data_IF_117704811879
#
_entry.id   IF_117704811879
#
_cell.length_a   1.000
_cell.length_b   1.000
_cell.length_c   1.000
_cell.angle_alpha   90.00
_cell.angle_beta   90.00
_cell.angle_gamma   90.00
#
_symmetry.space_group_name_H-M   'P 1'
#
loop_
_entity.id
_entity.type
_entity.pdbx_description
1 polymer ?
#
# COMPACT_ATOMS: atom_id res chain seq x y z
N UNK A 1 33.85 6.53 -4.14
CA UNK A 1 32.21 6.65 -3.87
C UNK A 1 31.56 7.08 -5.43
N UNK A 2 30.81 6.10 -5.65
CA UNK A 2 29.90 6.38 -6.45
C UNK A 2 28.24 6.65 -5.47
N UNK A 3 27.92 7.79 -6.60
CA UNK A 3 26.22 8.21 -5.99
C UNK A 3 25.23 7.76 -6.76
N UNK A 4 23.91 7.62 -6.47
CA UNK A 4 22.96 7.11 -7.22
C UNK A 4 21.60 8.20 -6.76
N UNK A 5 21.05 8.56 -7.59
CA UNK A 5 19.57 9.28 -7.16
C UNK A 5 18.99 8.66 -8.30
N UNK A 6 17.78 8.19 -7.25
CA UNK A 6 16.85 7.42 -7.83
C UNK A 6 17.10 6.30 -9.00
N UNK A 7 17.87 5.55 -8.76
CA UNK A 7 18.41 4.30 -9.68
C UNK A 7 19.17 4.90 -10.90
N UNK A 8 19.30 5.94 -11.00
CA UNK A 8 20.55 7.07 -12.24
C UNK A 8 21.93 7.18 -11.09
N UNK A 9 22.91 6.75 -11.80
CA UNK A 9 24.26 6.83 -11.34
C UNK A 9 24.79 8.97 -11.61
N UNK A 10 24.91 9.24 -10.81
CA UNK A 10 25.23 10.69 -10.71
C UNK A 10 26.57 11.13 -10.32
N UNK A 11 27.47 11.69 -10.97
CA UNK A 11 28.99 12.35 -11.56
C UNK A 11 28.95 13.63 -10.58
N UNK A 12 28.92 13.64 -9.55
CA UNK A 12 29.42 14.25 -8.27
C UNK A 12 30.75 14.46 -7.92
N UNK A 13 31.90 15.59 -7.58
CA UNK A 13 32.79 16.19 -7.27
C UNK A 13 31.84 16.81 -5.62
N UNK A 14 33.11 16.00 -4.34
CA UNK A 14 32.79 16.18 -3.41
C UNK A 14 33.92 16.65 -3.31
N UNK A 15 33.78 18.29 -2.35
CA UNK A 15 35.29 19.11 -2.40
C UNK A 15 35.29 19.55 -1.25
N UNK A 16 34.34 19.32 -0.13
CA UNK A 16 34.14 20.19 1.29
C UNK A 16 33.82 18.92 2.07
N UNK A 17 32.90 18.02 1.54
CA UNK A 17 32.50 16.76 2.18
C UNK A 17 33.31 15.51 3.03
N UNK A 18 33.73 15.36 4.14
CA UNK A 18 34.49 14.05 4.34
C UNK A 18 33.88 13.00 5.28
N UNK A 19 32.71 12.99 5.32
CA UNK A 19 31.80 11.65 5.69
C UNK A 19 30.53 11.80 5.08
N UNK A 20 29.90 10.43 5.58
CA UNK A 20 28.33 10.23 4.59
C UNK A 20 27.25 11.06 4.78
N UNK A 21 27.46 11.36 5.82
CA UNK A 21 26.45 12.92 6.52
C UNK A 21 26.59 13.95 5.55
N UNK A 22 27.69 14.19 5.57
CA UNK A 22 27.98 15.73 4.50
C UNK A 22 27.35 15.56 3.50
N UNK A 23 27.78 14.27 2.76
CA UNK A 23 26.94 14.24 1.67
C UNK A 23 25.27 14.08 1.65
N UNK A 24 24.52 13.27 3.07
CA UNK A 24 23.47 13.28 3.06
C UNK A 24 22.86 14.82 3.08
N UNK A 25 23.74 15.80 3.58
CA UNK A 25 23.07 17.07 4.08
C UNK A 25 23.17 17.85 2.85
N UNK A 26 24.01 17.57 1.92
CA UNK A 26 24.77 18.37 0.83
C UNK A 26 22.97 17.95 -0.31
N UNK A 27 22.77 16.13 -0.20
CA UNK A 27 22.31 16.16 -1.39
C UNK A 27 20.47 16.12 -0.76
N UNK A 28 20.04 16.27 0.69
CA UNK A 28 19.08 17.23 1.40
C UNK A 28 18.57 18.73 1.50
N UNK A 29 19.85 19.02 1.80
CA UNK A 29 19.87 20.80 0.77
C UNK A 29 19.51 21.08 -0.29
N UNK A 30 20.23 20.35 -1.31
CA UNK A 30 20.44 20.27 -2.95
C UNK A 30 18.20 19.82 -3.68
N UNK A 31 18.13 19.28 -2.63
CA UNK A 31 16.76 18.26 -2.78
C UNK A 31 15.55 19.41 -2.53
N UNK A 32 15.72 20.15 -1.07
CA UNK A 32 15.07 21.25 -0.14
C UNK A 32 15.05 22.47 -1.66
N UNK A 33 15.79 22.66 -2.28
CA UNK A 33 15.60 23.81 -3.20
C UNK A 33 14.55 23.70 -4.30
N UNK A 34 14.67 22.56 -4.33
CA UNK A 34 13.84 21.89 -5.59
C UNK A 34 12.47 21.29 -4.95
N UNK A 35 11.75 21.51 -3.85
CA UNK A 35 10.89 21.04 -3.13
C UNK A 35 10.71 19.91 -3.05
N UNK A 36 11.84 18.86 -2.90
CA UNK A 36 12.13 17.45 -2.94
C UNK A 36 12.62 17.10 -1.82
N UNK A 37 12.42 16.07 -1.20
CA UNK A 37 12.60 15.44 0.22
C UNK A 37 13.37 13.74 -0.32
N UNK A 38 14.23 13.73 0.65
CA UNK A 38 14.75 12.52 0.69
C UNK A 38 13.89 11.44 1.22
N UNK A 39 13.21 10.32 0.45
CA UNK A 39 12.79 9.35 0.51
C UNK A 39 13.57 8.46 1.55
N UNK A 40 14.54 7.64 0.85
CA UNK A 40 15.50 6.70 1.90
C UNK A 40 16.82 7.11 1.17
N UNK A 41 17.53 6.70 2.53
CA UNK A 41 19.48 6.63 1.94
C UNK A 41 20.02 5.23 2.42
N UNK A 42 20.40 4.59 1.50
CA UNK A 42 21.10 3.27 1.33
C UNK A 42 22.79 3.54 1.08
N UNK A 43 23.79 2.49 2.24
CA UNK A 43 24.80 2.54 2.01
C UNK A 43 25.26 1.11 1.30
N UNK A 44 25.63 0.70 0.33
CA UNK A 44 26.26 -0.75 -0.58
C UNK A 44 24.81 -1.32 -0.56
N UNK A 45 23.73 -1.01 -0.40
CA UNK A 45 22.03 -1.80 -0.56
C UNK A 45 22.07 -1.94 0.40
N UNK A 46 22.56 -1.25 1.73
CA UNK A 46 22.08 -1.63 2.97
C UNK A 46 21.50 -0.38 3.90
N UNK A 47 20.26 -0.43 5.08
CA UNK A 47 19.76 0.73 5.67
C UNK A 47 20.76 1.02 6.54
N UNK A 48 20.89 2.50 6.97
CA UNK A 48 22.06 2.39 8.06
C UNK A 48 21.36 3.71 8.91
N UNK A 49 21.81 4.21 9.99
CA UNK A 49 21.63 4.40 11.08
C UNK A 49 22.38 5.88 10.59
N UNK A 50 21.63 6.98 11.38
CA UNK A 50 22.46 8.39 11.58
C UNK A 50 24.05 8.13 12.24
N UNK A 51 23.87 7.55 13.43
CA UNK A 51 25.64 7.41 13.37
C UNK A 51 26.73 6.80 12.91
N UNK A 52 26.00 5.76 11.59
CA UNK A 52 26.70 4.87 10.81
C UNK A 52 27.25 6.65 9.85
N UNK A 53 26.26 6.98 9.22
CA UNK A 53 26.32 8.01 8.17
C UNK A 53 27.35 9.15 8.82
N UNK A 54 27.38 9.88 10.45
CA UNK A 54 28.26 10.74 11.01
C UNK A 54 29.88 10.08 11.25
N UNK A 55 30.21 8.87 11.64
CA UNK A 55 31.22 8.14 11.62
C UNK A 55 31.85 7.65 10.48
N UNK A 56 31.51 7.22 9.22
CA UNK A 56 31.64 6.76 8.34
C UNK A 56 32.21 7.70 7.14
N UNK A 57 34.09 7.41 6.80
CA UNK A 57 34.10 8.52 5.46
C UNK A 57 34.20 8.05 4.32
N UNK A 58 33.94 9.03 3.27
CA UNK A 58 33.58 8.73 1.44
C UNK A 58 34.17 7.64 1.02
N UNK A 59 35.72 7.44 1.93
CA UNK A 59 37.06 6.54 1.03
C UNK A 59 36.63 5.23 1.96
N UNK A 60 35.60 4.82 2.54
CA UNK A 60 35.11 3.39 3.70
C UNK A 60 34.25 2.94 2.71
N UNK A 61 33.17 3.43 1.82
CA UNK A 61 32.14 2.84 1.60
C UNK A 61 32.23 3.10 -0.76
N UNK A 62 31.81 1.84 -0.85
CA UNK A 62 31.99 2.23 -2.67
C UNK A 62 30.43 2.95 -3.38
N UNK A 63 29.24 3.03 -2.44
CA UNK A 63 28.09 3.15 -3.38
C UNK A 63 27.25 3.99 -2.48
N UNK A 64 26.39 5.10 -2.75
CA UNK A 64 25.50 5.29 -1.70
C UNK A 64 24.14 5.67 -2.39
N UNK A 65 22.77 5.40 -2.28
CA UNK A 65 21.84 5.66 -2.89
C UNK A 65 20.68 6.65 -2.45
N UNK A 66 20.04 7.28 -2.86
CA UNK A 66 19.10 8.09 -2.63
C UNK A 66 17.98 7.80 -3.35
N UNK A 67 16.51 8.08 -2.40
CA UNK A 67 15.39 7.88 -3.36
C UNK A 67 15.18 9.66 -2.97
N UNK A 68 14.62 10.34 -3.43
CA UNK A 68 14.07 11.39 -3.61
C UNK A 68 12.63 11.88 -4.47
N UNK A 69 12.13 12.51 -3.36
CA UNK A 69 10.71 12.69 -4.14
C UNK A 69 10.15 14.14 -3.52
N UNK A 70 8.80 14.29 -4.39
CA UNK A 70 8.31 15.26 -3.62
C UNK A 70 7.58 14.93 -2.50
N UNK A 71 6.46 16.20 -2.25
CA UNK A 71 5.69 15.38 -0.97
C UNK A 71 4.31 14.66 -0.83
N UNK A 72 4.08 14.22 -2.37
CA UNK A 72 3.02 13.66 -2.41
C UNK A 72 3.77 12.33 -2.51
N UNK A 73 5.17 11.79 -2.65
CA UNK A 73 5.67 10.87 -2.90
C UNK A 73 6.43 10.30 -0.96
N UNK A 74 6.46 11.81 -0.27
CA UNK A 74 6.57 11.41 1.38
C UNK A 74 5.05 11.15 1.88
N UNK A 75 4.23 11.67 1.16
CA UNK A 75 2.47 11.04 1.94
C UNK A 75 2.44 9.83 1.68
N UNK A 76 2.81 9.07 0.28
CA UNK A 76 2.37 7.78 0.29
C UNK A 76 3.51 7.02 1.11
N UNK A 77 4.87 7.12 1.24
CA UNK A 77 5.63 6.35 1.74
C UNK A 77 5.17 6.75 3.00
N UNK A 78 4.83 7.28 4.13
CA UNK A 78 4.30 7.38 5.17
C UNK A 78 3.10 6.43 5.43
N UNK A 79 1.67 6.70 4.27
CA UNK A 79 0.66 5.94 4.77
C UNK A 79 1.01 4.60 4.28
N UNK A 80 1.89 3.91 3.46
CA UNK A 80 2.17 2.79 3.65
C UNK A 80 3.03 2.56 5.09
N UNK A 81 3.17 3.06 5.79
CA UNK A 81 4.26 2.90 6.61
C UNK A 81 3.28 2.52 7.90
N UNK A 82 2.61 3.23 8.13
CA UNK A 82 1.37 3.87 8.84
C UNK A 82 0.26 2.88 8.82
N UNK A 83 -0.25 2.05 7.27
CA UNK A 83 -0.96 1.18 7.00
C UNK A 83 -0.19 -0.58 7.28
N UNK A 84 0.95 -0.66 7.60
CA UNK A 84 1.53 -1.51 8.17
C UNK A 84 1.46 -1.36 9.79
N UNK A 85 2.00 -0.69 9.98
CA UNK A 85 2.14 -0.57 11.18
C UNK A 85 0.60 -0.86 11.87
N UNK A 86 -0.76 -0.49 11.34
CA UNK A 86 -2.31 -0.97 11.86
C UNK A 86 -2.35 -2.19 11.61
N UNK A 87 -1.61 -3.15 10.67
CA UNK A 87 -1.76 -4.42 11.14
C UNK A 87 -0.73 -4.78 11.58
N UNK A 88 0.45 -4.36 11.98
CA UNK A 88 0.77 -5.30 13.41
C UNK A 88 0.16 -4.99 14.56
N UNK A 89 -0.26 -4.30 15.17
CA UNK A 89 -1.12 -3.54 15.66
C UNK A 89 -2.35 -4.44 16.33
N UNK A 90 -3.29 -4.44 14.97
CA UNK A 90 -4.27 -5.44 15.07
C UNK A 90 -4.26 -6.53 15.19
N UNK A 91 -2.94 -7.11 14.80
CA UNK A 91 -2.59 -8.78 14.49
C UNK A 91 -2.22 -8.60 16.04
N UNK A 92 -1.66 -8.06 16.67
CA UNK A 92 -1.11 -8.01 18.26
C UNK A 92 -2.18 -8.09 19.00
N UNK A 93 -2.75 -7.17 19.18
CA UNK A 93 -3.92 -7.10 20.23
C UNK A 93 -5.42 -8.06 19.65
N UNK A 94 -5.14 -8.53 18.60
CA UNK A 94 -5.53 -9.78 17.97
C UNK A 94 -5.64 -11.44 19.18
N UNK A 95 -4.03 -11.12 18.86
CA UNK A 95 -3.65 -12.65 19.62
C UNK A 95 -3.10 -12.32 20.49
N UNK A 96 -3.40 -11.35 21.46
CA UNK A 96 -2.85 -10.77 23.07
C UNK A 96 -4.09 -11.40 23.97
N UNK A 97 -3.45 -12.47 24.79
CA UNK A 97 -4.39 -12.45 25.99
C UNK A 97 -4.54 -11.22 27.17
N UNK A 98 -3.64 -10.91 27.42
CA UNK A 98 -3.36 -9.42 28.14
C UNK A 98 -2.62 -8.52 27.55
N UNK A 99 -2.73 -7.57 27.88
CA UNK A 99 -1.81 -5.98 27.44
C UNK A 99 -1.35 -5.69 28.67
N UNK A 100 0.45 -5.98 28.54
CA UNK A 100 1.33 -5.53 29.26
C UNK A 100 1.99 -4.05 29.63
N UNK A 101 1.67 -3.27 30.60
CA UNK A 101 2.39 -2.47 30.54
C UNK A 101 2.95 -1.61 29.74
N UNK A 102 4.36 -2.07 29.54
CA UNK A 102 5.31 -1.75 28.12
C UNK A 102 4.53 -1.52 27.23
N UNK A 103 3.54 -2.74 26.50
CA UNK A 103 2.63 -2.49 25.29
C UNK A 103 1.65 -1.45 25.07
N UNK A 104 1.07 -0.80 26.68
CA UNK A 104 -0.09 0.44 26.61
C UNK A 104 1.03 1.49 26.68
N UNK A 105 1.96 1.76 26.51
CA UNK A 105 3.04 2.98 25.94
C UNK A 105 3.62 2.95 24.71
N UNK A 106 3.79 2.46 24.40
CA UNK A 106 3.96 1.95 22.87
C UNK A 106 3.29 2.50 21.80
N UNK A 107 1.83 1.37 22.25
CA UNK A 107 0.60 1.56 21.63
C UNK A 107 0.14 3.28 21.41
N UNK A 108 -0.27 3.64 22.83
CA UNK A 108 -0.63 5.14 22.90
C UNK A 108 0.87 6.35 22.01
N UNK A 109 1.77 5.82 22.23
CA UNK A 109 2.75 6.93 21.09
C UNK A 109 2.02 6.46 19.36
N UNK A 110 2.35 5.46 19.35
CA UNK A 110 2.29 4.84 17.86
C UNK A 110 0.58 5.27 17.40
N UNK A 111 -0.24 5.38 18.31
CA UNK A 111 -1.96 5.79 17.75
C UNK A 111 -1.76 7.68 17.78
N UNK A 112 -1.04 8.12 18.26
CA UNK A 112 -0.44 9.46 18.21
C UNK A 112 0.19 9.75 17.28
N UNK A 113 1.10 9.18 16.60
CA UNK A 113 1.76 8.98 15.61
C UNK A 113 0.92 8.76 13.95
N UNK A 114 -0.10 7.99 14.37
CA UNK A 114 -1.16 7.43 13.56
C UNK A 114 -1.95 8.62 13.17
N UNK A 115 -2.47 9.31 14.50
CA UNK A 115 -3.24 10.84 14.22
C UNK A 115 -2.72 11.87 13.91
N UNK A 116 -1.70 12.09 13.83
CA UNK A 116 -0.72 13.30 13.26
C UNK A 116 -0.58 12.63 12.05
N UNK A 117 -0.67 11.99 11.24
CA UNK A 117 -0.44 11.55 10.24
C UNK A 117 -1.75 12.03 9.59
N UNK A 118 -2.80 10.91 9.87
CA UNK A 118 -4.41 11.28 9.47
C UNK A 118 -4.53 13.06 9.27
N UNK A 119 -4.51 13.60 10.73
CA UNK A 119 -4.65 14.78 10.33
C UNK A 119 -3.53 15.68 8.95
N UNK A 120 -2.35 15.20 9.11
CA UNK A 120 -1.83 15.76 8.06
C UNK A 120 -2.36 15.78 6.72
N UNK A 121 -2.64 14.23 6.31
CA UNK A 121 -3.15 13.63 5.35
C UNK A 121 -4.41 14.39 4.51
N UNK A 122 -5.33 14.12 5.69
CA UNK A 122 -6.28 15.27 5.89
C UNK A 122 -6.45 16.53 5.33
N UNK A 123 -5.17 17.63 5.79
CA UNK A 123 -5.21 18.79 5.84
C UNK A 123 -4.49 18.80 3.84
N UNK A 124 -3.58 18.10 3.91
CA UNK A 124 -2.68 18.16 2.40
C UNK A 124 -4.26 17.99 1.44
N UNK A 125 -5.16 16.98 1.46
CA UNK A 125 -6.23 16.22 0.86
C UNK A 125 -6.74 17.08 0.44
N UNK A 126 -7.65 18.02 1.57
CA UNK A 126 -8.84 18.60 1.24
C UNK A 126 -9.90 18.12 2.26
N UNK A 127 -9.64 17.14 2.80
CA UNK A 127 -10.53 15.94 3.34
C UNK A 127 -10.75 16.30 4.98
N UNK A 128 -12.58 16.34 5.10
CA UNK A 128 -13.38 17.05 6.26
C UNK A 128 -13.43 15.50 6.75
N UNK A 129 -12.51 15.38 7.94
CA UNK A 129 -12.64 14.05 8.36
C UNK A 129 -13.84 13.61 9.42
N UNK A 130 -14.78 14.30 10.00
CA UNK A 130 -15.87 14.54 10.57
C UNK A 130 -17.18 14.16 10.05
N UNK A 131 -16.58 14.06 8.24
CA UNK A 131 -18.17 13.92 7.64
C UNK A 131 -17.43 12.62 6.43
N UNK A 132 -16.25 12.29 6.81
CA UNK A 132 -15.76 11.46 5.48
C UNK A 132 -15.84 10.08 6.39
N UNK A 133 -16.63 8.96 5.83
CA UNK A 133 -16.63 7.70 6.59
C UNK A 133 -15.81 6.95 4.94
N UNK A 134 -15.36 5.37 4.97
CA UNK A 134 -15.44 4.49 4.08
C UNK A 134 -16.14 3.39 4.00
N UNK A 135 -16.68 2.81 3.05
CA UNK A 135 -16.16 1.63 2.68
C UNK A 135 -15.79 0.43 3.67
N UNK A 136 -16.20 -0.54 4.68
CA UNK A 136 -15.67 -1.71 5.36
C UNK A 136 -15.80 -3.14 4.56
N UNK A 137 -14.82 -4.07 4.59
CA UNK A 137 -14.90 -5.21 4.01
C UNK A 137 -16.49 -6.14 4.16
N UNK A 138 -17.07 -5.68 5.53
CA UNK A 138 -18.60 -6.08 5.55
C UNK A 138 -19.10 -4.98 4.78
N UNK A 139 -19.03 -4.52 3.49
CA UNK A 139 -20.10 -3.68 2.75
C UNK A 139 -20.52 -2.66 3.41
N UNK A 140 -20.71 -2.41 5.01
CA UNK A 140 -20.94 -1.73 5.66
C UNK A 140 -20.12 -0.45 5.60
N UNK A 141 -20.37 1.08 5.84
CA UNK A 141 -20.02 1.86 5.91
C UNK A 141 -19.03 2.36 7.52
N UNK A 142 -17.72 2.88 7.56
CA UNK A 142 -17.60 2.92 8.78
C UNK A 142 -18.34 4.16 9.02
N UNK A 143 -17.91 4.48 10.31
CA UNK A 143 -18.23 5.93 11.41
C UNK A 143 -17.34 6.77 10.80
N UNK A 144 -17.45 8.41 10.69
CA UNK A 144 -16.19 9.36 10.12
C UNK A 144 -15.00 9.04 10.56
N UNK A 145 -14.15 9.32 10.04
CA UNK A 145 -13.18 9.09 10.45
C UNK A 145 -12.61 9.59 11.59
N UNK A 146 -13.03 11.05 11.47
CA UNK A 146 -12.13 12.11 12.44
C UNK A 146 -13.05 11.43 14.21
N UNK A 147 -14.38 10.84 14.02
CA UNK A 147 -15.12 10.21 14.99
C UNK A 147 -13.98 8.45 16.02
N UNK A 148 -13.69 7.63 14.44
CA UNK A 148 -13.26 6.69 15.06
C UNK A 148 -11.99 6.93 15.42
N UNK A 149 -11.12 7.96 15.01
CA UNK A 149 -9.48 8.42 15.51
C UNK A 149 -9.88 8.86 16.67
N UNK A 150 -10.79 9.59 17.26
CA UNK A 150 -10.92 10.33 18.57
C UNK A 150 -11.03 9.21 19.67
N UNK A 151 -12.50 8.14 19.31
CA UNK A 151 -12.60 7.25 19.84
C UNK A 151 -11.31 6.29 19.78
N UNK A 152 -10.38 5.90 19.05
CA UNK A 152 -9.11 5.35 19.04
C UNK A 152 -7.94 6.18 20.19
N UNK A 153 -8.18 6.79 20.16
CA UNK A 153 -7.01 8.04 21.10
C UNK A 153 -8.00 8.04 22.70
N UNK A 154 -9.12 7.69 22.72
CA UNK A 154 -10.12 7.90 23.98
C UNK A 154 -9.62 6.07 24.57
N UNK A 155 -9.84 4.94 23.68
CA UNK A 155 -9.86 3.86 24.14
C UNK A 155 -8.28 3.59 24.58
N UNK A 156 -7.29 3.92 23.60
CA UNK A 156 -5.80 3.46 24.07
C UNK A 156 -5.14 4.61 24.93
N UNK A 157 -6.28 5.54 25.70
CA UNK A 157 -5.83 6.42 26.85
C UNK A 157 -5.94 5.42 28.05
N UNK A 158 -7.27 5.11 28.02
CA UNK A 158 -7.91 4.43 29.03
C UNK A 158 -8.11 2.68 29.48
N UNK A 159 -6.54 2.58 28.39
CA UNK A 159 -6.20 0.76 28.49
C UNK A 159 -5.75 0.75 30.13
N UNK A 160 -5.75 -0.25 31.10
CA UNK A 160 -5.20 -0.76 32.03
C UNK A 160 -4.47 -2.18 31.70
N UNK A 161 -3.04 -2.03 32.48
CA UNK A 161 -2.90 -3.40 32.27
C UNK A 161 -3.65 -4.91 32.71
N UNK A 162 -3.37 -5.94 31.87
CA UNK A 162 -4.42 -7.25 32.27
C UNK A 162 -5.73 -7.31 31.34
N UNK A 163 -6.19 -6.06 30.96
CA UNK A 163 -7.15 -5.75 30.46
C UNK A 163 -7.40 -6.96 28.69
N UNK A 164 -8.87 -7.44 29.17
CA UNK A 164 -8.82 -8.07 27.76
C UNK A 164 -9.70 -7.65 27.02
N UNK A 165 -10.56 -7.17 27.16
CA UNK A 165 -11.63 -6.75 26.17
C UNK A 165 -10.96 -5.66 25.35
N UNK A 166 -10.86 -5.69 23.90
CA UNK A 166 -10.20 -4.77 22.86
C UNK A 166 -11.16 -4.46 22.01
N UNK A 167 -12.67 -5.04 21.72
CA UNK A 167 -13.21 -4.63 20.79
C UNK A 167 -13.75 -3.07 20.20
N UNK A 168 -13.69 -2.50 20.88
CA UNK A 168 -13.87 -1.39 20.84
C UNK A 168 -12.54 -0.35 20.02
N UNK A 169 -11.17 -0.79 20.78
CA UNK A 169 -10.03 -0.70 20.33
C UNK A 169 -10.23 -0.82 18.88
N UNK A 170 -10.33 -1.99 18.42
CA UNK A 170 -10.28 -2.93 17.66
C UNK A 170 -11.18 -2.65 16.11
N UNK A 171 -12.31 -1.95 16.64
CA UNK A 171 -13.15 -1.24 15.78
C UNK A 171 -12.93 -0.01 14.96
N UNK A 172 -12.03 0.54 15.88
CA UNK A 172 -11.87 1.76 15.89
C UNK A 172 -10.55 1.79 14.74
N UNK A 173 -9.64 0.90 15.74
CA UNK A 173 -8.41 0.56 14.37
C UNK A 173 -8.68 0.01 13.15
N UNK A 174 -10.21 -0.69 12.77
CA UNK A 174 -10.20 -1.50 11.37
C UNK A 174 -10.87 -0.38 10.57
N UNK A 175 -11.68 0.74 11.08
CA UNK A 175 -11.81 2.03 9.96
C UNK A 175 -10.80 2.99 9.64
N UNK A 176 -9.63 3.13 10.62
CA UNK A 176 -8.80 3.84 9.98
C UNK A 176 -7.61 2.97 9.05
N UNK A 177 -7.80 1.49 9.20
CA UNK A 177 -6.65 0.64 8.18
C UNK A 177 -7.62 0.76 7.32
N UNK A 178 -9.19 0.78 7.18
CA UNK A 178 -9.54 1.04 5.93
C UNK A 178 -9.36 2.41 5.10
N UNK A 179 -9.24 3.38 6.11
CA UNK A 179 -8.83 4.63 5.14
C UNK A 179 -7.65 4.84 4.86
N UNK A 180 -6.80 4.22 5.54
CA UNK A 180 -5.10 4.54 5.13
C UNK A 180 -4.68 3.46 4.16
N UNK A 181 -5.38 2.37 3.57
CA UNK A 181 -4.74 1.61 2.72
C UNK A 181 -5.64 1.96 1.68
N UNK A 182 -7.17 2.74 1.24
CA UNK A 182 -7.39 3.37 0.49
C UNK A 182 -6.49 4.49 -0.13
N UNK A 183 -6.35 5.41 1.22
CA UNK A 183 -5.20 6.73 0.90
C UNK A 183 -3.87 6.28 0.30
N UNK A 184 -3.44 4.60 0.65
CA UNK A 184 -2.19 4.17 -0.15
C UNK A 184 -2.59 3.96 -1.76
N UNK A 185 -3.57 3.51 -1.63
CA UNK A 185 -3.99 2.71 -3.43
C UNK A 185 -4.26 4.29 -4.28
N UNK A 186 -4.76 5.22 -2.99
CA UNK A 186 -5.21 6.30 -4.43
C UNK A 186 -4.12 7.25 -4.64
N UNK A 187 -2.77 7.57 -3.63
CA UNK A 187 -1.69 8.45 -3.89
C UNK A 187 -0.67 7.06 -4.44
N UNK A 188 -0.84 6.06 -4.69
CA UNK A 188 -0.18 5.29 -5.37
C UNK A 188 -0.57 5.45 -7.04
N UNK A 189 -1.68 6.01 -7.30
CA UNK A 189 -2.60 5.45 -8.74
C UNK A 189 -2.19 7.07 -9.34
N UNK A 190 -2.05 8.24 -8.62
CA UNK A 190 -2.19 9.18 -8.37
C UNK A 190 -0.52 9.38 -9.08
N UNK A 191 0.74 9.21 -8.53
CA UNK A 191 2.00 9.13 -8.54
C UNK A 191 2.56 8.27 -10.22
N UNK A 192 1.41 7.51 -10.07
CA UNK A 192 1.92 6.71 -11.74
C UNK A 192 2.08 7.74 -12.79
N UNK A 193 3.03 7.42 -14.05
CA UNK A 193 2.94 7.70 -14.87
C UNK A 193 2.65 7.32 -16.05
N UNK A 194 1.95 7.64 -17.32
CA UNK A 194 1.21 6.49 -17.80
C UNK A 194 2.15 5.72 -18.63
N UNK A 195 3.50 5.68 -18.43
CA UNK A 195 4.43 4.92 -19.08
C UNK A 195 4.19 3.41 -18.03
N UNK A 196 4.44 4.51 -16.56
CA UNK A 196 4.55 3.12 -15.38
C UNK A 196 2.86 1.99 -15.53
N UNK A 197 1.99 3.25 -15.71
CA UNK A 197 0.88 2.04 -15.70
C UNK A 197 0.23 1.25 -17.15
N UNK A 198 1.02 1.75 -18.48
CA UNK A 198 1.55 0.54 -19.53
C UNK A 198 1.72 -0.82 -19.10
N UNK A 199 2.58 -0.30 -18.23
CA UNK A 199 3.82 -1.54 -17.82
C UNK A 199 3.43 -2.28 -16.93
N UNK A 200 3.01 -1.74 -16.24
CA UNK A 200 2.44 -2.72 -14.69
C UNK A 200 0.92 -3.76 -15.24
N UNK A 201 0.38 -2.80 -16.35
CA UNK A 201 -0.87 -3.44 -17.04
C UNK A 201 -0.17 -4.93 -17.80
N UNK A 202 0.78 -4.51 -18.47
CA UNK A 202 1.20 -5.46 -19.47
C UNK A 202 1.87 -6.83 -18.67
N UNK A 203 2.38 -6.13 -17.14
CA UNK A 203 2.69 -7.33 -16.10
C UNK A 203 1.76 -8.13 -15.66
N UNK A 204 0.27 -7.30 -15.36
CA UNK A 204 -0.41 -8.13 -14.71
C UNK A 204 -0.79 -9.09 -16.00
N UNK A 205 -0.88 -8.27 -17.34
CA UNK A 205 -1.30 -9.50 -18.54
C UNK A 205 -0.89 -10.49 -18.82
N UNK A 206 0.99 -10.35 -18.72
CA UNK A 206 1.58 -11.46 -18.48
C UNK A 206 1.47 -12.49 -17.26
N UNK A 207 0.58 -12.27 -16.12
CA UNK A 207 0.80 -13.08 -14.29
C UNK A 207 -0.35 -14.07 -14.54
N UNK A 208 -1.90 -13.34 -15.43
CA UNK A 208 -2.92 -13.80 -15.12
C UNK A 208 -3.29 -15.27 -15.09
N UNK A 209 -2.34 -16.09 -16.14
CA UNK A 209 -2.41 -17.24 -16.69
C UNK A 209 -2.20 -17.94 -15.03
N UNK A 210 -0.87 -17.51 -14.59
CA UNK A 210 0.34 -17.82 -13.36
C UNK A 210 -0.75 -18.02 -12.04
N UNK A 211 -2.03 -16.76 -11.89
CA UNK A 211 -2.43 -16.15 -11.14
C UNK A 211 -3.47 -17.01 -10.81
N UNK A 212 -4.35 -17.56 -11.93
CA UNK A 212 -5.38 -18.07 -11.82
C UNK A 212 -5.20 -19.84 -11.84
N UNK A 213 -4.17 -19.74 -12.15
CA UNK A 213 -3.52 -21.49 -11.74
C UNK A 213 -3.36 -21.76 -10.28
N UNK A 214 -2.57 -20.14 -9.32
CA UNK A 214 -2.43 -20.81 -8.17
C UNK A 214 -3.81 -20.73 -7.34
N UNK A 215 -4.44 -19.26 -7.76
CA UNK A 215 -5.82 -19.41 -7.30
C UNK A 215 -6.76 -21.06 -7.33
N UNK A 216 -6.72 -21.88 -8.32
CA UNK A 216 -7.16 -23.53 -8.06
C UNK A 216 -6.23 -23.63 -7.26
N UNK A 217 -4.86 -24.29 -7.33
CA UNK A 217 -4.28 -24.58 -6.32
C UNK A 217 -4.31 -24.38 -5.00
N UNK A 218 -5.08 -23.38 -4.70
CA UNK A 218 -4.94 -22.96 -3.13
C UNK A 218 -6.14 -23.61 -2.49
N UNK A 219 -7.55 -23.79 -3.57
CA UNK A 219 -8.44 -24.78 -3.11
C UNK A 219 -8.38 -26.37 -3.07
N UNK A 220 -7.24 -26.97 -4.07
CA UNK A 220 -6.72 -28.07 -3.90
C UNK A 220 -6.09 -28.56 -2.58
N UNK A 221 -5.07 -27.78 -2.29
CA UNK A 221 -4.44 -27.58 -1.05
C UNK A 221 -5.47 -27.91 0.42
N UNK A 222 -6.83 -27.13 0.34
CA UNK A 222 -7.36 -27.13 1.12
C UNK A 222 -7.84 -28.48 1.26
N UNK A 223 -8.37 -29.07 0.03
CA UNK A 223 -9.39 -30.19 -0.22
C UNK A 223 -8.69 -31.33 -0.08
N UNK A 224 -7.22 -31.05 0.04
CA UNK A 224 -6.80 -32.21 0.15
C UNK A 224 -5.92 -32.08 1.87
N UNK A 225 -6.01 -31.51 2.90
CA UNK A 225 -5.74 -31.54 4.50
C UNK A 225 -4.17 -30.96 3.96
N UNK A 226 -4.29 -29.99 3.24
CA UNK A 226 -2.23 -29.18 3.14
C UNK A 226 -2.63 -27.78 3.42
N UNK A 227 -3.48 -27.73 4.61
CA UNK A 227 -3.94 -26.41 5.20
C UNK A 227 -2.99 -25.00 4.68
N UNK A 228 -1.24 -25.74 5.44
CA UNK A 228 -0.18 -24.85 5.47
C UNK A 228 0.25 -24.45 4.18
N UNK A 229 0.18 -25.30 2.81
CA UNK A 229 0.65 -24.75 1.71
C UNK A 229 -0.60 -23.83 1.05
N UNK A 230 -1.89 -24.61 1.36
CA UNK A 230 -3.14 -23.92 1.43
C UNK A 230 -2.97 -22.18 1.34
N UNK A 231 -2.56 -21.67 2.60
CA UNK A 231 -2.38 -20.32 3.36
C UNK A 231 -1.49 -19.53 2.48
N UNK A 232 0.05 -20.47 2.55
CA UNK A 232 1.42 -19.53 2.04
C UNK A 232 0.35 -19.31 0.65
N UNK A 233 0.47 -19.91 -0.48
CA UNK A 233 -0.54 -20.04 -1.87
C UNK A 233 -1.52 -18.90 -1.83
N UNK A 234 -2.29 -18.49 -0.84
CA UNK A 234 -2.87 -17.82 -0.73
C UNK A 234 -2.17 -16.45 -0.69
N UNK A 235 -1.65 -16.37 0.38
CA UNK A 235 -0.66 -14.85 1.17
C UNK A 235 0.33 -14.51 -0.46
N UNK A 236 0.84 -15.41 -1.40
CA UNK A 236 1.18 -15.22 -2.36
C UNK A 236 0.29 -14.46 -3.66
N UNK A 237 -1.11 -14.96 -3.69
CA UNK A 237 -1.64 -14.62 -4.89
C UNK A 237 -2.37 -13.20 -4.21
N UNK A 238 -2.19 -12.66 -2.84
CA UNK A 238 -3.21 -11.91 -2.37
C UNK A 238 -1.47 -10.71 -2.78
N UNK A 239 -1.10 -10.98 -2.33
CA UNK A 239 0.49 -10.25 -2.61
C UNK A 239 0.82 -9.68 -3.90
N UNK A 240 0.71 -10.62 -4.87
CA UNK A 240 0.25 -9.95 -6.10
C UNK A 240 -1.07 -9.37 -6.56
N UNK A 241 -1.97 -9.57 -6.25
CA UNK A 241 -2.91 -8.90 -6.80
C UNK A 241 -2.63 -7.56 -6.00
N UNK A 242 -2.09 -7.39 -4.90
CA UNK A 242 -1.96 -5.66 -4.47
C UNK A 242 -1.25 -5.43 -4.64
N UNK A 243 -0.11 -5.55 -5.74
CA UNK A 243 0.85 -5.04 -6.43
C UNK A 243 0.56 -4.48 -7.77
N UNK A 244 -0.64 -5.31 -8.45
CA UNK A 244 -0.78 -5.20 -9.62
C UNK A 244 -2.28 -4.24 -9.57
N UNK A 245 -3.25 -4.06 -8.55
CA UNK A 245 -4.64 -3.87 -8.76
C UNK A 245 -4.30 -1.79 -8.91
N UNK A 246 -3.26 -1.63 -8.21
CA UNK A 246 -3.07 0.14 -8.38
C UNK A 246 -2.74 0.76 -9.88
N UNK A 247 -2.30 -0.43 -10.59
CA UNK A 247 -2.73 -0.01 -12.61
C UNK A 247 -3.63 -0.05 -12.80
N UNK A 248 -4.59 -0.95 -12.18
CA UNK A 248 -5.75 -1.05 -12.89
C UNK A 248 -6.77 0.32 -12.71
N UNK A 249 -6.43 0.50 -11.11
CA UNK A 249 -7.55 1.71 -10.81
C UNK A 249 -6.49 3.15 -11.15
N UNK A 250 -5.80 3.17 -11.26
CA UNK A 250 -5.10 4.77 -12.11
C UNK A 250 -5.17 4.45 -13.54
N UNK A 251 -5.54 2.98 -14.36
CA UNK A 251 -6.09 3.43 -15.88
C UNK A 251 -6.91 3.80 -15.67
N UNK A 252 -7.99 3.19 -14.86
CA UNK A 252 -9.91 3.69 -15.09
C UNK A 252 -9.46 5.12 -14.47
N UNK A 253 -8.65 5.89 -13.35
CA UNK A 253 -9.23 6.96 -13.22
C UNK A 253 -8.62 8.00 -14.25
N UNK A 254 -7.96 7.54 -15.19
CA UNK A 254 -7.70 8.47 -15.89
C UNK A 254 -8.71 8.14 -17.57
N UNK A 255 -9.63 7.85 -17.21
CA UNK A 255 -10.88 7.55 -18.65
C UNK A 255 -11.69 8.26 -18.25
N UNK A 256 -12.04 8.86 -19.56
CA UNK A 256 -13.83 9.53 -19.35
C UNK A 256 -14.98 8.67 -18.76
N UNK A 257 -15.69 9.13 -18.42
CA UNK A 257 -17.23 8.50 -18.31
C UNK A 257 -17.40 7.35 -19.43
N UNK A 258 -17.55 7.98 -20.60
CA UNK A 258 -17.65 7.40 -21.82
C UNK A 258 -16.81 6.39 -22.02
N UNK A 259 -15.68 6.28 -21.79
CA UNK A 259 -14.90 5.25 -22.47
C UNK A 259 -14.74 3.78 -21.12
N UNK A 260 -14.79 4.58 -19.71
CA UNK A 260 -15.27 2.96 -18.73
C UNK A 260 -16.87 2.74 -18.34
N UNK A 261 -17.34 3.29 -19.40
CA UNK A 261 -18.74 2.46 -19.78
C UNK A 261 -18.45 1.99 -21.26
N UNK A 262 -17.43 2.01 -22.04
CA UNK A 262 -16.98 0.87 -22.98
C UNK A 262 -17.04 -0.57 -22.71
N UNK A 263 -18.12 -1.11 -23.19
CA UNK A 263 -18.21 -2.95 -22.90
C UNK A 263 -17.18 -3.46 -23.79
N UNK A 264 -16.06 -4.67 -23.02
CA UNK A 264 -15.44 -5.40 -23.00
C UNK A 264 -15.89 -7.09 -23.04
N UNK A 265 -16.40 -7.42 -24.24
CA UNK A 265 -17.46 -8.64 -24.04
C UNK A 265 -18.65 -8.49 -23.59
N UNK A 266 -19.01 -8.90 -22.22
CA UNK A 266 -20.86 -8.86 -21.36
C UNK A 266 -20.80 -7.67 -20.92
N UNK A 267 -19.29 -6.78 -19.96
CA UNK A 267 -19.03 -6.34 -19.67
C UNK A 267 -18.57 -4.91 -19.39
N UNK A 268 -19.11 -3.57 -19.18
CA UNK A 268 -18.16 -2.42 -19.09
C UNK A 268 -16.45 -2.42 -18.11
N UNK A 269 -16.16 -1.83 -18.67
CA UNK A 269 -14.80 -1.31 -17.88
C UNK A 269 -14.85 -1.74 -16.32
N UNK A 270 -15.85 -0.26 -16.13
CA UNK A 270 -16.26 -0.22 -14.88
C UNK A 270 -16.74 -1.43 -13.89
N UNK A 271 -17.68 -2.26 -14.68
CA UNK A 271 -18.46 -3.53 -14.32
C UNK A 271 -17.51 -4.25 -13.82
N UNK A 272 -16.81 -4.58 -14.83
CA UNK A 272 -15.75 -5.78 -14.92
C UNK A 272 -15.04 -5.49 -13.74
N UNK A 273 -14.29 -4.16 -13.09
CA UNK A 273 -13.69 -3.84 -12.42
C UNK A 273 -14.01 -3.83 -10.46
N UNK A 274 -15.06 -3.36 -10.77
CA UNK A 274 -16.32 -3.27 -9.54
C UNK A 274 -16.78 -4.96 -9.41
N UNK A 275 -16.62 -5.71 -10.41
CA UNK A 275 -17.14 -7.20 -10.10
C UNK A 275 -15.68 -7.99 -9.39
N UNK A 276 -14.43 -7.14 -9.60
CA UNK A 276 -13.13 -8.45 -9.15
C UNK A 276 -13.17 -7.77 -7.86
N UNK A 277 -13.66 -6.44 -7.65
CA UNK A 277 -13.45 -5.68 -6.30
C UNK A 277 -14.46 -6.58 -5.36
N UNK A 278 -15.63 -7.14 -5.54
CA UNK A 278 -16.67 -7.54 -5.36
C UNK A 278 -16.26 -8.90 -4.53
N UNK A 279 -15.82 -9.52 -5.59
CA UNK A 279 -15.24 -11.19 -5.84
C UNK A 279 -13.76 -10.63 -4.09
N UNK A 280 -13.29 -10.03 -4.31
CA UNK A 280 -12.19 -9.98 -3.15
C UNK A 280 -12.62 -9.44 -1.97
N UNK A 281 -13.57 -8.79 -1.89
CA UNK A 281 -14.18 -8.41 -0.52
C UNK A 281 -15.11 -9.66 0.09
N UNK A 282 -15.99 -10.40 -0.43
CA UNK A 282 -16.54 -11.14 -0.31
C UNK A 282 -15.84 -12.64 -0.05
N UNK A 283 -14.16 -13.04 -1.14
CA UNK A 283 -13.81 -13.82 -0.17
C UNK A 283 -12.79 -13.29 1.46
N UNK A 284 -12.62 -11.82 1.35
CA UNK A 284 -12.29 -11.89 2.40
C UNK A 284 -13.09 -12.04 3.73
N UNK A 285 -14.62 -11.62 3.56
CA UNK A 285 -15.25 -11.84 4.45
C UNK A 285 -15.37 -13.40 4.86
N UNK A 286 -15.43 -14.40 3.54
CA UNK A 286 -15.54 -15.69 3.63
C UNK A 286 -14.50 -16.26 4.89
N UNK A 287 -12.81 -15.82 4.76
CA UNK A 287 -11.82 -15.99 5.22
C UNK A 287 -12.24 -15.59 6.61
N UNK A 288 -12.70 -14.43 7.01
CA UNK A 288 -12.52 -13.60 8.22
C UNK A 288 -13.49 -14.65 9.23
N UNK A 289 -14.72 -14.92 8.73
CA UNK A 289 -15.60 -15.95 9.17
C UNK A 289 -15.13 -17.05 9.10
N UNK A 290 -14.52 -17.84 8.87
CA UNK A 290 -13.80 -18.90 8.96
C UNK A 290 -14.60 -19.88 8.08
N UNK A 291 -15.43 -19.61 7.06
CA UNK A 291 -16.21 -20.37 6.11
C UNK A 291 -15.63 -20.36 5.03
N UNK A 292 -14.74 -21.73 5.23
CA UNK A 292 -13.45 -22.46 4.39
C UNK A 292 -14.27 -23.18 3.06
N UNK A 293 -15.77 -22.89 3.17
CA UNK A 293 -16.39 -23.67 1.86
C UNK A 293 -16.39 -22.68 0.86
N UNK A 294 -17.76 -21.59 1.48
CA UNK A 294 -17.75 -20.79 0.72
C UNK A 294 -16.40 -19.81 0.28
N UNK A 295 -15.24 -19.25 0.72
CA UNK A 295 -13.82 -18.96 0.17
C UNK A 295 -13.63 -20.13 -0.80
N UNK A 296 -13.53 -21.38 -0.56
CA UNK A 296 -13.05 -22.40 -1.59
C UNK A 296 -14.03 -22.03 -3.02
N UNK A 297 -15.06 -22.08 -2.71
CA UNK A 297 -16.55 -21.86 -4.13
C UNK A 297 -15.87 -20.52 -4.79
N UNK A 298 -15.64 -19.58 -3.86
CA UNK A 298 -15.05 -18.38 -4.28
C UNK A 298 -14.03 -18.35 -5.33
N UNK A 299 -12.51 -18.63 -4.73
CA UNK A 299 -11.59 -19.34 -4.90
C UNK A 299 -11.64 -19.73 -6.78
N UNK A 300 -12.45 -20.72 -6.78
CA UNK A 300 -12.73 -21.75 -7.99
C UNK A 300 -13.46 -21.41 -8.90
N UNK A 301 -14.12 -21.28 -8.62
CA UNK A 301 -15.77 -20.76 -9.73
C UNK A 301 -15.74 -19.01 -10.01
N UNK A 302 -15.29 -18.27 -9.25
CA UNK A 302 -14.99 -16.63 -9.12
C UNK A 302 -14.37 -16.15 -9.41
N UNK A 303 -13.33 -15.93 -8.78
CA UNK A 303 -11.99 -15.81 -8.67
C UNK A 303 -11.23 -15.71 -9.74
N UNK A 304 -10.84 -17.21 -10.26
CA UNK A 304 -10.16 -17.97 -11.05
C UNK A 304 -10.87 -17.59 -12.60
N UNK A 305 -11.91 -17.38 -12.71
CA UNK A 305 -12.79 -17.16 -13.96
C UNK A 305 -12.45 -15.78 -14.58
N UNK A 306 -12.63 -15.03 -13.47
CA UNK A 306 -12.75 -13.42 -13.75
C UNK A 306 -11.31 -13.26 -13.64
N UNK A 307 -10.20 -13.53 -13.20
CA UNK A 307 -8.57 -13.41 -13.68
C UNK A 307 -8.59 -13.58 -15.04
N UNK A 308 -8.46 -14.92 -15.36
CA UNK A 308 -8.52 -15.35 -16.48
C UNK A 308 -9.20 -14.24 -17.62
N UNK A 309 -10.76 -14.15 -17.33
CA UNK A 309 -10.75 -13.25 -18.56
C UNK A 309 -10.56 -11.83 -18.66
N UNK A 310 -10.03 -11.47 -17.52
CA UNK A 310 -9.37 -9.78 -17.47
C UNK A 310 -8.81 -9.51 -18.60
N UNK A 311 -7.75 -10.22 -19.53
CA UNK A 311 -6.65 -10.12 -20.50
C UNK A 311 -7.29 -8.70 -21.78
N UNK A 312 -8.57 -8.95 -22.11
CA UNK A 312 -9.53 -8.47 -23.10
C UNK A 312 -9.57 -6.49 -22.38
N UNK A 313 -9.68 -6.90 -21.42
CA UNK A 313 -9.72 -5.31 -20.43
C UNK A 313 -8.74 -4.84 -20.32
N UNK A 314 -7.78 -5.51 -19.91
CA UNK A 314 -6.59 -4.50 -19.58
C UNK A 314 -5.92 -4.52 -20.99
N UNK A 315 -6.41 -4.94 -22.05
CA UNK A 315 -5.71 -4.83 -23.54
C UNK A 315 -6.78 -3.49 -23.58
N UNK A 316 -7.92 -3.20 -23.50
CA UNK A 316 -9.01 -1.85 -23.54
C UNK A 316 -8.12 -0.98 -22.70
N UNK A 317 -7.54 -1.30 -22.09
CA UNK A 317 -7.60 -0.32 -20.87
C UNK A 317 -6.07 0.61 -21.41
N UNK A 318 -5.40 -0.15 -21.76
CA UNK A 318 -4.14 0.28 -22.28
C UNK A 318 -4.03 1.21 -23.96
N UNK A 319 -5.19 0.82 -24.66
CA UNK A 319 -5.42 1.50 -25.93
C UNK A 319 -5.84 2.80 -25.40
N UNK A 320 -6.92 2.75 -24.17
CA UNK A 320 -7.39 4.55 -23.95
C UNK A 320 -6.50 5.23 -23.50
N UNK A 321 -5.12 4.92 -22.80
CA UNK A 321 -4.41 5.68 -22.47
C UNK A 321 -3.27 6.32 -23.03
N UNK A 322 -3.32 7.57 -23.11
CA UNK A 322 -2.50 8.68 -24.02
C UNK A 322 -1.39 8.28 -23.99
N UNK A 323 -0.25 8.45 -24.98
CA UNK A 323 1.35 8.06 -24.97
C UNK A 323 1.58 9.14 -24.30
N UNK A 324 2.28 9.24 -23.24
CA UNK A 324 2.87 10.74 -22.63
C UNK A 324 4.21 11.16 -23.81
N UNK A 325 3.77 12.00 -23.94
CA UNK A 325 4.88 12.76 -24.87
C UNK A 325 5.52 13.36 -24.28
N UNK A 326 6.53 12.75 -24.37
CA UNK A 326 7.90 13.15 -23.12
C UNK A 326 8.23 14.38 -23.66
N UNK A 327 7.86 15.34 -22.71
CA UNK A 327 8.49 16.56 -22.91
C UNK A 327 9.88 16.31 -22.47
N UNK A 328 10.67 16.55 -24.25
CA UNK A 328 12.11 16.69 -24.05
C UNK A 328 12.10 18.05 -23.48
N UNK A 329 12.47 18.17 -22.30
CA UNK A 329 13.14 19.65 -21.84
C UNK A 329 14.34 19.52 -22.60
N UNK A 330 14.61 20.08 -23.37
CA UNK A 330 16.08 20.44 -23.44
C UNK A 330 16.46 21.63 -22.35
#
# INVERSE_FOLDING_TARGET
MQLFINDEAVDVQFDSEKTLIDVYRSIEAEAARHTRYILECRVEDRDVSQDFLEQTTLDAVRSMHFWIGDSQAVLLRTARTIDRYLDQIGSALFYSEEIRSEDIEELQSGISWVKEFVDSAAGMLQLELDSFSVPMPDGTMSEPIGTALAALEREAASLMPGEAKLDELLQSLRAIKAFTGRLVVRLHAESLTGDDIREGLDRFEKALPDLAQSIVRINESYQSGKDEQGVALLDSVMQDLDALMPYLFAALERLSEEQRQESVGERSLDETASALLSLLSDLSSALEESDMVAAGDILEYELAEQIEGLSPTLQQLKKFLPEDVAEKQS
#
